data_IF_329624316670
#
_entry.id   IF_329624316670
#
_cell.length_a   1.000
_cell.length_b   1.000
_cell.length_c   1.000
_cell.angle_alpha   90.00
_cell.angle_beta   90.00
_cell.angle_gamma   90.00
#
_symmetry.space_group_name_H-M   'P 1'
#
loop_
_entity.id
_entity.type
_entity.pdbx_description
1 polymer ?
#
# COMPACT_ATOMS: atom_id res chain seq x y z
N UNK A 1 19.71 -4.87 17.74
CA UNK A 1 19.88 -3.60 16.79
C UNK A 1 18.72 -2.45 17.56
N UNK A 2 18.82 -1.39 17.13
CA UNK A 2 17.31 -1.04 17.43
C UNK A 2 16.63 -0.73 16.12
N UNK A 3 15.41 -1.03 15.92
CA UNK A 3 14.35 -0.22 15.13
C UNK A 3 13.14 0.64 15.78
N UNK A 4 13.58 2.18 15.20
CA UNK A 4 11.98 3.22 15.49
C UNK A 4 10.79 2.70 14.60
N UNK A 5 9.29 3.41 15.33
CA UNK A 5 8.56 3.47 14.47
C UNK A 5 8.76 4.72 13.07
N UNK A 6 9.37 5.44 13.26
CA UNK A 6 10.20 6.00 12.00
C UNK A 6 10.63 4.74 11.09
N UNK A 7 11.73 4.01 11.61
CA UNK A 7 12.35 3.72 10.50
C UNK A 7 11.01 2.46 9.93
N UNK A 8 9.77 2.17 10.63
CA UNK A 8 9.05 1.22 10.31
C UNK A 8 8.14 1.90 9.29
N UNK A 9 7.39 2.80 9.47
CA UNK A 9 6.73 3.65 8.86
C UNK A 9 7.36 3.95 7.66
N UNK A 10 8.34 4.21 7.47
CA UNK A 10 9.21 4.61 6.32
C UNK A 10 9.45 3.50 5.36
N UNK A 11 9.66 2.02 5.72
CA UNK A 11 9.93 1.19 5.09
C UNK A 11 11.82 0.81 5.20
N UNK A 12 12.51 1.12 6.42
CA UNK A 12 14.16 1.14 6.44
C UNK A 12 14.42 0.58 7.50
N UNK A 13 13.12 -0.62 8.16
CA UNK A 13 13.64 -1.69 9.22
C UNK A 13 14.44 -2.62 9.03
N UNK A 14 14.73 -2.86 7.92
CA UNK A 14 15.27 -4.66 7.43
C UNK A 14 14.67 -5.19 7.71
N UNK A 15 13.47 -5.50 7.75
CA UNK A 15 12.31 -6.49 7.93
C UNK A 15 12.25 -7.04 6.80
N UNK A 16 11.92 -8.17 6.41
CA UNK A 16 11.49 -8.81 5.15
C UNK A 16 9.95 -8.39 4.73
N UNK A 17 9.79 -9.03 3.98
CA UNK A 17 8.43 -9.07 3.46
C UNK A 17 8.22 -10.74 3.64
N UNK A 18 7.64 -10.95 2.47
CA UNK A 18 7.17 -12.60 2.26
C UNK A 18 8.61 -13.61 1.88
N UNK A 19 9.23 -12.93 0.92
CA UNK A 19 10.35 -13.85 0.32
C UNK A 19 11.05 -13.81 1.49
N UNK A 20 11.78 -15.23 1.76
CA UNK A 20 12.91 -15.32 3.41
C UNK A 20 14.25 -15.20 2.30
N UNK A 21 14.57 -15.39 1.22
CA UNK A 21 16.15 -15.26 0.54
C UNK A 21 16.06 -14.25 0.42
N UNK A 22 17.12 -13.02 0.71
CA UNK A 22 17.81 -12.07 0.93
C UNK A 22 18.27 -11.98 -0.51
N UNK A 23 19.08 -13.51 -1.43
CA UNK A 23 19.44 -13.30 -2.96
C UNK A 23 18.34 -12.60 -3.85
N UNK A 24 17.28 -13.51 -3.44
CA UNK A 24 16.32 -13.23 -4.49
C UNK A 24 15.93 -11.72 -4.57
N UNK A 25 15.51 -11.52 -3.30
CA UNK A 25 15.12 -10.03 -2.97
C UNK A 25 16.33 -8.89 -3.45
N UNK A 26 17.41 -9.24 -3.16
CA UNK A 26 18.25 -8.07 -3.94
C UNK A 26 18.16 -8.35 -5.91
N UNK A 27 18.41 -9.10 -6.14
CA UNK A 27 17.85 -9.39 -7.23
C UNK A 27 16.45 -8.79 -8.09
N UNK A 28 15.19 -8.89 -7.38
CA UNK A 28 14.34 -8.27 -7.53
C UNK A 28 14.72 -6.40 -7.59
N UNK A 29 15.31 -6.10 -6.63
CA UNK A 29 15.42 -4.78 -6.42
C UNK A 29 16.19 -4.39 -6.91
N UNK A 30 17.04 -5.14 -7.67
CA UNK A 30 18.09 -4.46 -8.81
C UNK A 30 17.75 -4.46 -10.06
N UNK A 31 16.18 -5.43 -10.70
CA UNK A 31 15.34 -5.53 -11.60
C UNK A 31 14.84 -4.39 -11.57
N UNK A 32 13.90 -3.78 -10.48
CA UNK A 32 13.04 -3.19 -10.64
C UNK A 32 14.05 -1.43 -10.78
N UNK A 33 15.22 -1.27 -10.24
CA UNK A 33 15.87 -0.63 -10.32
C UNK A 33 16.46 -0.20 -11.53
N UNK A 34 16.65 -1.42 -12.44
CA UNK A 34 17.31 -1.14 -13.72
C UNK A 34 16.13 -0.69 -15.03
N UNK A 35 15.09 -1.27 -14.76
CA UNK A 35 13.54 -1.16 -15.11
C UNK A 35 12.98 0.79 -14.91
N UNK A 36 13.26 0.92 -14.00
CA UNK A 36 13.21 2.49 -13.49
C UNK A 36 13.95 3.13 -14.11
N UNK A 37 15.07 2.84 -14.43
CA UNK A 37 16.50 3.70 -15.03
C UNK A 37 16.13 3.79 -16.32
N UNK A 38 15.62 3.08 -17.18
CA UNK A 38 15.05 2.38 -18.38
C UNK A 38 13.81 3.41 -18.69
N UNK A 39 12.86 3.50 -17.86
CA UNK A 39 11.78 4.60 -18.32
C UNK A 39 11.89 5.64 -17.82
N UNK A 40 12.79 6.02 -17.15
CA UNK A 40 13.34 7.81 -16.88
C UNK A 40 13.76 8.38 -18.23
N UNK A 41 14.32 7.79 -19.47
CA UNK A 41 14.80 8.53 -20.30
C UNK A 41 13.59 8.97 -21.64
N UNK A 42 12.35 8.00 -21.05
CA UNK A 42 11.48 8.40 -22.08
C UNK A 42 10.10 9.63 -21.37
N UNK A 43 9.93 9.53 -20.17
CA UNK A 43 9.33 10.74 -19.48
C UNK A 43 10.23 12.43 -19.83
N UNK A 44 11.51 12.52 -19.80
CA UNK A 44 12.30 13.44 -20.77
C UNK A 44 11.82 14.14 -21.94
N UNK A 45 11.69 13.12 -22.53
CA UNK A 45 11.31 13.49 -24.10
C UNK A 45 10.17 14.15 -24.49
N UNK A 46 9.45 13.40 -23.65
CA UNK A 46 7.56 14.18 -23.64
C UNK A 46 7.22 15.42 -22.92
N UNK A 47 8.26 15.36 -22.30
CA UNK A 47 8.29 16.98 -21.39
C UNK A 47 8.92 18.37 -22.39
N UNK A 48 9.79 17.71 -23.11
CA UNK A 48 10.72 18.39 -23.89
C UNK A 48 9.86 18.88 -25.13
N UNK A 49 9.13 17.57 -25.85
CA UNK A 49 8.39 18.10 -26.82
C UNK A 49 7.25 18.85 -26.97
N UNK A 50 6.69 19.23 -25.75
CA UNK A 50 5.46 20.18 -25.56
C UNK A 50 5.97 21.67 -25.44
N UNK A 51 6.80 22.16 -24.80
CA UNK A 51 7.52 23.08 -24.83
C UNK A 51 7.91 23.73 -26.56
N UNK A 52 7.88 23.46 -27.21
CA UNK A 52 8.88 23.84 -28.54
C UNK A 52 7.80 23.61 -29.47
N UNK A 53 6.62 23.71 -29.64
CA UNK A 53 5.95 24.43 -30.90
C UNK A 53 4.46 25.20 -30.88
N UNK A 54 4.64 26.21 -31.24
CA UNK A 54 3.74 26.94 -31.66
C UNK A 54 2.56 27.18 -32.40
N UNK A 55 1.83 27.31 -32.05
CA UNK A 55 0.24 27.03 -33.05
C UNK A 55 1.00 27.86 -34.55
N UNK A 56 0.16 27.37 -35.84
CA UNK A 56 -0.54 27.80 -36.76
C UNK A 56 -1.09 26.17 -37.19
N UNK A 57 -2.52 27.19 -37.63
CA UNK A 57 -3.68 26.22 -38.51
C UNK A 57 -3.43 25.93 -39.69
N UNK A 58 -3.71 24.74 -40.36
CA UNK A 58 -4.35 24.51 -41.84
C UNK A 58 -4.85 23.20 -41.60
N UNK A 59 -6.27 23.27 -42.49
CA UNK A 59 -7.03 22.15 -43.12
C UNK A 59 -6.51 20.88 -43.89
N UNK A 60 -6.34 19.78 -43.60
CA UNK A 60 -6.63 19.19 -44.71
C UNK A 60 -7.23 17.68 -44.48
N UNK A 61 -8.32 16.98 -45.14
CA UNK A 61 -9.28 15.84 -45.12
C UNK A 61 -7.98 14.40 -45.58
N UNK A 62 -7.71 13.07 -44.82
CA UNK A 62 -7.51 12.60 -45.38
C UNK A 62 -7.99 11.08 -44.63
N UNK A 63 -9.32 10.51 -45.21
CA UNK A 63 -9.72 9.05 -44.73
C UNK A 63 -8.79 7.69 -44.80
N UNK A 64 -8.84 6.67 -44.46
CA UNK A 64 -8.95 5.28 -45.26
C UNK A 64 -7.56 4.83 -43.98
N UNK A 65 -8.36 3.44 -43.63
CA UNK A 65 -8.41 2.59 -44.08
C UNK A 65 -8.87 0.89 -43.00
N UNK A 66 -9.79 0.44 -42.78
CA UNK A 66 -10.24 -1.09 -42.30
C UNK A 66 -8.84 -1.87 -43.16
N UNK A 67 -8.02 -2.78 -42.19
CA UNK A 67 -7.43 -3.94 -43.13
C UNK A 67 -7.39 -5.27 -41.70
N UNK A 68 -8.76 -5.41 -42.18
CA UNK A 68 -8.77 -7.19 -41.16
C UNK A 68 -7.18 -7.78 -41.65
N UNK A 69 -6.71 -8.96 -41.32
CA UNK A 69 -5.54 -9.50 -41.35
C UNK A 69 -5.44 -10.68 -40.60
N UNK A 70 -6.15 -11.69 -40.80
CA UNK A 70 -5.85 -12.95 -40.12
C UNK A 70 -4.82 -13.04 -39.86
N UNK A 71 -4.52 -13.75 -38.81
CA UNK A 71 -3.25 -14.30 -38.18
C UNK A 71 -3.70 -15.47 -37.42
N UNK A 72 -3.11 -16.71 -38.32
CA UNK A 72 -3.17 -18.07 -37.94
C UNK A 72 -3.13 -18.91 -36.72
N UNK A 73 -3.44 -19.73 -36.33
CA UNK A 73 -3.40 -20.87 -35.40
C UNK A 73 -1.65 -20.66 -35.06
N UNK A 74 -0.94 -20.84 -33.59
CA UNK A 74 0.01 -21.36 -33.27
C UNK A 74 -0.04 -21.70 -32.00
N UNK A 75 -0.42 -23.50 -31.89
CA UNK A 75 -0.23 -23.87 -31.21
C UNK A 75 1.14 -23.79 -29.92
N UNK A 76 0.81 -22.78 -28.89
CA UNK A 76 1.71 -23.07 -27.82
C UNK A 76 1.47 -23.60 -26.99
N UNK A 77 2.68 -24.56 -26.20
CA UNK A 77 2.35 -25.62 -25.38
C UNK A 77 2.25 -25.07 -23.85
N UNK A 78 1.52 -26.12 -23.10
CA UNK A 78 0.95 -24.92 -21.49
C UNK A 78 2.56 -24.74 -21.15
N UNK A 79 2.71 -23.87 -21.15
CA UNK A 79 4.19 -23.43 -20.32
C UNK A 79 4.23 -22.56 -19.44
N UNK A 80 4.32 -22.51 -18.06
CA UNK A 80 4.28 -21.73 -16.63
C UNK A 80 3.10 -20.90 -16.09
N UNK A 81 2.16 -22.15 -15.26
CA UNK A 81 0.91 -21.80 -14.49
C UNK A 81 1.54 -21.84 -12.90
N UNK A 82 3.06 -22.28 -12.62
CA UNK A 82 3.29 -21.93 -11.36
C UNK A 82 4.51 -21.38 -10.79
N UNK A 83 4.01 -19.66 -10.71
CA UNK A 83 5.12 -19.05 -10.19
C UNK A 83 4.24 -18.33 -9.23
N UNK A 84 3.12 -17.60 -9.09
CA UNK A 84 2.33 -16.82 -8.56
C UNK A 84 1.79 -17.63 -7.22
N UNK A 85 2.33 -18.64 -7.09
CA UNK A 85 1.81 -19.76 -5.61
C UNK A 85 3.10 -19.92 -4.77
N UNK A 86 4.39 -19.37 -4.75
CA UNK A 86 5.37 -19.92 -4.14
C UNK A 86 5.54 -18.63 -2.91
N UNK A 87 4.47 -18.17 -2.42
CA UNK A 87 4.38 -16.88 -1.40
C UNK A 87 3.50 -17.61 -0.43
N UNK A 88 3.75 -18.59 0.42
CA UNK A 88 2.94 -18.84 0.94
C UNK A 88 2.46 -18.23 1.92
N UNK A 89 3.32 -17.43 2.73
CA UNK A 89 2.71 -16.45 3.60
C UNK A 89 2.07 -15.50 3.26
N UNK A 90 1.97 -14.91 1.64
CA UNK A 90 1.52 -14.09 0.79
C UNK A 90 -0.11 -14.51 1.22
N UNK A 91 -0.35 -15.84 0.96
CA UNK A 91 -1.70 -16.79 1.01
C UNK A 91 -2.04 -17.56 2.66
N UNK A 92 -1.11 -17.18 3.51
CA UNK A 92 -1.49 -17.31 4.73
C UNK A 92 -3.31 -17.82 5.32
N UNK A 93 -3.28 -18.93 6.01
CA UNK A 93 -4.88 -19.10 6.23
C UNK A 93 -4.90 -19.30 7.39
N UNK A 94 -3.89 -19.58 8.41
CA UNK A 94 -3.70 -19.50 9.84
C UNK A 94 -4.63 -18.52 10.15
N UNK A 95 -5.69 -18.75 11.24
CA UNK A 95 -6.01 -17.52 12.23
C UNK A 95 -5.04 -17.20 13.26
N UNK A 96 -4.73 -15.92 13.77
CA UNK A 96 -3.93 -15.03 14.81
C UNK A 96 -5.15 -14.72 15.54
N UNK A 97 -4.80 -15.07 17.06
CA UNK A 97 -5.45 -14.38 17.63
C UNK A 97 -5.56 -12.84 18.30
N UNK A 98 -3.98 -12.26 18.10
CA UNK A 98 -3.98 -11.36 18.06
C UNK A 98 -2.44 -11.04 17.03
N UNK A 99 -2.16 -9.48 16.93
CA UNK A 99 -1.03 -8.90 16.65
C UNK A 99 0.24 -9.53 17.13
N UNK A 100 0.20 -9.66 18.68
CA UNK A 100 1.08 -9.73 18.90
C UNK A 100 1.52 -11.42 18.51
N UNK A 101 0.61 -12.34 18.65
CA UNK A 101 1.10 -13.70 18.01
C UNK A 101 1.52 -14.04 16.41
N UNK A 102 1.11 -13.05 15.92
CA UNK A 102 1.53 -13.15 14.54
C UNK A 102 3.04 -12.68 14.11
N UNK A 103 3.82 -12.11 14.91
CA UNK A 103 5.24 -11.71 15.03
C UNK A 103 5.94 -12.76 14.61
N UNK A 104 5.07 -14.45 15.17
CA UNK A 104 5.87 -15.62 15.25
C UNK A 104 6.20 -15.99 13.65
N UNK A 105 6.06 -15.40 12.76
CA UNK A 105 6.05 -15.61 11.29
C UNK A 105 6.97 -15.25 11.24
N UNK A 106 8.43 -13.52 11.99
CA UNK A 106 9.31 -12.86 11.44
C UNK A 106 10.55 -13.12 12.71
N UNK A 107 9.87 -13.01 13.90
CA UNK A 107 10.11 -12.06 14.83
C UNK A 107 11.83 -12.88 14.90
N UNK A 108 12.16 -14.13 14.81
CA UNK A 108 13.53 -14.36 14.82
C UNK A 108 14.40 -14.68 13.78
N UNK A 109 13.80 -13.80 11.90
CA UNK A 109 14.26 -13.74 10.56
C UNK A 109 15.42 -12.49 10.75
N UNK A 110 16.30 -12.85 10.21
CA UNK A 110 17.52 -12.18 10.22
C UNK A 110 17.15 -11.02 9.48
N UNK A 111 17.72 -9.86 9.84
CA UNK A 111 17.54 -8.24 9.14
C UNK A 111 18.20 -8.60 7.79
N UNK A 112 17.55 -8.25 6.74
CA UNK A 112 18.29 -8.28 5.18
C UNK A 112 19.37 -6.82 4.99
N UNK A 113 19.25 -5.98 5.86
CA UNK A 113 19.94 -5.08 6.01
C UNK A 113 20.00 -4.26 7.34
N UNK A 114 21.26 -3.30 7.36
CA UNK A 114 20.91 -2.64 8.56
C UNK A 114 19.61 -1.36 8.58
N UNK A 115 19.01 -1.26 9.73
CA UNK A 115 18.15 -0.55 9.17
C UNK A 115 18.44 0.94 9.37
N UNK A 116 17.67 1.33 8.75
CA UNK A 116 17.59 2.94 7.69
C UNK A 116 19.10 2.72 6.84
N UNK A 117 19.28 1.57 6.56
CA UNK A 117 20.59 1.93 5.11
C UNK A 117 20.12 1.76 3.96
N UNK A 118 18.89 0.55 4.32
CA UNK A 118 17.85 0.88 2.69
C UNK A 118 16.95 0.77 2.98
N UNK A 119 15.82 0.57 1.56
CA UNK A 119 14.85 0.91 1.56
C UNK A 119 14.14 -0.62 0.96
N UNK A 120 13.28 -1.38 1.99
CA UNK A 120 12.77 -2.59 1.30
C UNK A 120 11.14 -2.42 2.05
N UNK A 121 9.83 -2.41 1.55
CA UNK A 121 8.69 -2.56 1.47
C UNK A 121 8.49 -3.86 2.59
N UNK A 122 8.18 -3.79 3.62
CA UNK A 122 7.33 -4.75 4.14
C UNK A 122 6.15 -4.68 5.37
N UNK A 123 5.05 -5.15 5.17
CA UNK A 123 3.79 -5.71 5.83
C UNK A 123 4.60 -6.32 6.71
N UNK A 124 5.36 -6.93 7.20
CA UNK A 124 5.49 -7.35 8.86
C UNK A 124 6.35 -6.02 9.17
N UNK A 125 6.92 -5.15 8.71
CA UNK A 125 7.10 -3.97 9.72
C UNK A 125 5.69 -3.34 10.63
N UNK A 126 4.60 -3.47 9.32
CA UNK A 126 3.25 -2.79 10.29
C UNK A 126 2.95 -3.82 10.80
N UNK A 127 2.83 -5.05 10.59
CA UNK A 127 2.80 -5.77 11.85
C UNK A 127 3.54 -5.40 13.32
N UNK A 128 4.76 -5.49 13.34
CA UNK A 128 5.70 -5.11 14.24
C UNK A 128 5.10 -3.85 14.91
N UNK A 129 4.75 -2.97 14.25
CA UNK A 129 4.07 -1.70 14.28
C UNK A 129 2.61 -1.80 15.17
N UNK A 130 1.54 -2.61 14.24
CA UNK A 130 0.55 -2.73 15.43
C UNK A 130 0.81 -3.51 16.53
N UNK A 131 1.37 -4.70 17.00
CA UNK A 131 1.72 -4.72 18.38
C UNK A 131 2.54 -3.93 18.82
N UNK A 132 3.29 -2.44 18.17
CA UNK A 132 3.74 -1.76 19.12
C UNK A 132 2.35 -0.97 20.21
N UNK A 133 1.48 -0.79 19.07
CA UNK A 133 0.40 -0.13 19.18
C UNK A 133 -0.91 -0.51 20.02
N UNK A 134 -0.34 -2.04 20.14
CA UNK A 134 -1.42 -2.87 21.09
C UNK A 134 -1.14 -2.46 22.48
N UNK A 135 0.94 -2.76 22.40
CA UNK A 135 1.66 -2.93 23.75
C UNK A 135 1.46 -1.58 24.73
N UNK A 136 1.45 -0.20 24.07
CA UNK A 136 1.82 1.02 24.54
C UNK A 136 0.19 1.25 24.83
N UNK A 137 -1.01 0.85 24.09
CA UNK A 137 -2.38 1.54 24.49
C UNK A 137 -3.22 0.67 25.52
N UNK A 138 -2.19 -0.52 25.69
CA UNK A 138 -2.98 -1.34 26.35
C UNK A 138 -4.54 -2.28 25.95
N UNK A 139 -4.97 -1.69 24.74
CA UNK A 139 -5.93 -1.95 24.03
C UNK A 139 -5.79 -3.45 22.85
N UNK A 140 -6.46 -4.15 22.59
CA UNK A 140 -6.61 -4.87 21.29
C UNK A 140 -6.05 -3.79 20.00
N UNK A 141 -5.06 -4.42 19.46
CA UNK A 141 -5.27 -3.23 18.04
C UNK A 141 -6.15 -3.08 17.21
N UNK A 142 -7.03 -3.94 16.81
CA UNK A 142 -8.43 -3.65 16.02
C UNK A 142 -9.20 -3.47 16.65
N UNK A 143 -9.55 -3.15 17.60
CA UNK A 143 -10.33 -2.20 18.64
C UNK A 143 -10.36 -1.08 19.11
N UNK A 144 -8.76 -0.63 19.27
CA UNK A 144 -8.15 0.67 19.08
C UNK A 144 -8.48 1.23 17.51
N UNK A 145 -8.16 0.10 16.65
CA UNK A 145 -8.34 1.24 15.41
C UNK A 145 -9.59 1.29 15.18
N UNK A 146 -10.79 0.35 15.04
CA UNK A 146 -12.16 0.33 15.13
C UNK A 146 -12.51 2.18 15.62
N UNK A 147 -11.96 1.87 17.07
CA UNK A 147 -12.50 3.24 18.09
C UNK A 147 -11.81 4.19 17.11
N UNK A 148 -11.00 4.19 16.74
CA UNK A 148 -10.23 5.42 16.19
C UNK A 148 -11.20 5.78 14.89
N UNK A 149 -11.42 5.12 13.76
CA UNK A 149 -12.13 4.68 12.57
C UNK A 149 -13.65 5.27 12.56
N UNK A 150 -14.45 4.84 13.95
CA UNK A 150 -15.27 5.90 14.57
C UNK A 150 -15.40 7.40 15.10
N UNK A 151 -14.22 7.38 15.31
CA UNK A 151 -14.38 8.68 16.05
C UNK A 151 -13.79 10.08 14.65
N UNK A 152 -13.69 9.45 13.96
CA UNK A 152 -13.39 9.88 12.33
C UNK A 152 -14.36 9.88 11.74
N UNK A 153 -15.56 9.12 12.33
CA UNK A 153 -16.77 8.72 11.39
C UNK A 153 -16.85 8.07 9.91
N UNK A 154 -15.59 7.26 9.98
CA UNK A 154 -15.55 6.23 9.15
C UNK A 154 -15.82 4.77 9.23
N UNK A 155 -17.62 5.00 9.29
CA UNK A 155 -18.19 3.88 9.91
C UNK A 155 -18.62 3.12 8.59
N UNK A 156 -17.85 2.67 7.58
CA UNK A 156 -17.81 2.03 6.37
C UNK A 156 -16.25 1.43 6.60
N UNK A 157 -15.16 1.80 7.41
CA UNK A 157 -14.02 1.11 7.40
C UNK A 157 -14.43 0.00 8.51
N UNK A 158 -13.70 -1.45 8.13
CA UNK A 158 -14.23 -2.86 8.73
C UNK A 158 -13.04 -3.63 8.89
N UNK A 159 -12.85 -4.26 9.38
CA UNK A 159 -11.44 -5.47 9.27
C UNK A 159 -12.09 -6.22 8.20
N UNK A 160 -11.31 -7.17 7.52
CA UNK A 160 -11.39 -7.69 6.42
C UNK A 160 -11.39 -9.07 6.74
N UNK A 161 -12.18 -9.33 7.62
CA UNK A 161 -12.26 -10.41 8.53
C UNK A 161 -13.44 -11.66 7.47
N UNK A 162 -12.85 -12.73 7.35
CA UNK A 162 -13.64 -13.59 6.56
C UNK A 162 -14.80 -14.37 7.25
N UNK A 163 -15.03 -13.88 8.51
CA UNK A 163 -16.13 -14.49 9.33
C UNK A 163 -17.41 -13.65 9.15
N UNK A 164 -17.17 -11.86 8.87
CA UNK A 164 -17.90 -11.14 8.94
C UNK A 164 -19.17 -11.36 7.71
N UNK A 165 -20.06 -10.69 7.65
CA UNK A 165 -20.99 -10.46 6.26
C UNK A 165 -20.66 -9.16 6.46
N UNK A 166 -19.71 -8.77 5.21
CA UNK A 166 -19.86 -7.68 4.98
C UNK A 166 -20.58 -7.00 3.52
N UNK A 167 -21.57 -6.61 3.65
CA UNK A 167 -22.09 -5.54 2.54
C UNK A 167 -21.61 -4.69 1.49
N UNK A 168 -21.80 -4.72 0.74
CA UNK A 168 -21.52 -3.65 -0.33
C UNK A 168 -19.97 -4.24 -0.63
N UNK A 169 -19.15 -5.39 -0.47
CA UNK A 169 -18.04 -5.56 -0.57
C UNK A 169 -17.62 -5.78 -1.30
N UNK A 170 -16.26 -5.50 -2.03
CA UNK A 170 -16.31 -5.49 -3.49
C UNK A 170 -15.67 -6.41 -4.38
N UNK A 171 -16.52 -7.21 -5.62
CA UNK A 171 -16.33 -9.01 -5.96
C UNK A 171 -14.55 -8.81 -6.62
N UNK A 172 -13.90 -9.54 -6.80
CA UNK A 172 -12.80 -10.15 -6.95
C UNK A 172 -12.75 -10.20 -8.77
N UNK A 173 -11.85 -9.10 -9.74
CA UNK A 173 -12.21 -9.51 -11.37
C UNK A 173 -10.91 -10.22 -11.43
N UNK A 174 -11.20 -10.93 -12.81
CA UNK A 174 -9.58 -11.63 -12.94
C UNK A 174 -9.93 -11.67 -14.72
N UNK A 175 -9.35 -10.39 -15.28
CA UNK A 175 -9.94 -10.36 -16.84
C UNK A 175 -10.66 -10.22 -17.26
N UNK A 176 -11.73 -9.60 -16.80
CA UNK A 176 -13.02 -8.92 -16.97
C UNK A 176 -14.18 -10.03 -16.50
N UNK A 177 -13.95 -11.16 -15.54
CA UNK A 177 -14.78 -12.24 -15.25
C UNK A 177 -14.73 -12.13 -13.46
N UNK A 178 -15.89 -11.82 -12.97
CA UNK A 178 -15.84 -12.16 -11.91
C UNK A 178 -15.36 -13.74 -11.24
N UNK A 179 -15.04 -13.54 -10.24
CA UNK A 179 -14.46 -14.91 -9.62
C UNK A 179 -14.22 -14.76 -8.12
N UNK A 180 -14.32 -15.68 -7.11
CA UNK A 180 -13.92 -16.03 -5.90
C UNK A 180 -12.17 -15.27 -5.89
N UNK A 181 -11.77 -14.26 -4.90
CA UNK A 181 -10.88 -14.30 -4.48
C UNK A 181 -9.95 -15.63 -4.14
N UNK A 182 -8.72 -15.97 -4.26
CA UNK A 182 -8.17 -17.04 -3.02
C UNK A 182 -8.34 -16.58 -1.47
N UNK A 183 -8.76 -17.23 -0.74
CA UNK A 183 -9.10 -17.12 0.59
C UNK A 183 -7.67 -16.81 1.09
N UNK A 184 -7.60 -15.86 2.38
CA UNK A 184 -6.29 -15.53 3.14
C UNK A 184 -6.75 -14.95 3.98
N UNK A 185 -6.11 -15.31 5.39
CA UNK A 185 -6.47 -14.43 6.19
C UNK A 185 -5.74 -13.64 6.47
N UNK A 186 -5.90 -12.44 7.20
CA UNK A 186 -5.39 -11.15 6.64
C UNK A 186 -4.85 -10.98 8.90
N UNK A 187 -5.44 -11.41 9.57
CA UNK A 187 -5.17 -11.34 11.09
C UNK A 187 -3.75 -11.30 11.39
N UNK A 188 -2.70 -11.79 10.60
CA UNK A 188 -1.31 -11.64 10.74
C UNK A 188 -0.94 -9.92 10.19
N UNK A 189 -1.36 -9.36 9.55
CA UNK A 189 -1.34 -8.01 8.82
C UNK A 189 -2.20 -6.89 8.83
N UNK A 190 -2.89 -7.19 10.30
CA UNK A 190 -4.17 -5.85 10.09
C UNK A 190 -3.97 -4.72 9.84
N UNK A 191 -2.23 -4.14 10.43
CA UNK A 191 -1.93 -2.42 10.25
C UNK A 191 -1.15 -2.59 8.43
N UNK A 192 -1.24 -3.94 8.00
CA UNK A 192 -0.51 -4.03 6.74
C UNK A 192 -1.55 -3.62 5.29
N UNK A 193 -2.39 -4.50 5.38
CA UNK A 193 -3.34 -4.78 4.72
C UNK A 193 -4.43 -5.24 5.30
N UNK A 194 -5.04 -4.90 6.00
CA UNK A 194 -6.53 -6.10 6.22
C UNK A 194 -7.31 -5.06 7.11
N UNK A 195 -7.68 -4.09 6.09
CA UNK A 195 -9.00 -3.24 6.69
C UNK A 195 -9.84 -3.11 5.54
N UNK A 196 -11.08 -3.08 5.26
CA UNK A 196 -12.09 -2.32 4.13
C UNK A 196 -11.99 -1.47 4.41
N UNK A 197 -12.47 -0.17 3.01
CA UNK A 197 -13.12 1.10 3.37
C UNK A 197 -13.91 1.32 1.81
N UNK A 198 -14.73 2.48 2.44
CA UNK A 198 -15.44 2.72 1.29
C UNK A 198 -14.51 4.81 1.03
N UNK A 199 -14.88 4.62 -0.40
CA UNK A 199 -14.52 5.83 -0.74
C UNK A 199 -14.61 7.52 -0.01
N UNK A 200 -16.12 7.29 0.42
CA UNK A 200 -16.50 8.54 1.58
C UNK A 200 -15.54 8.63 2.98
N UNK A 201 -15.26 7.29 3.58
CA UNK A 201 -14.79 7.23 4.65
C UNK A 201 -13.04 7.54 4.25
N UNK A 202 -12.23 6.65 2.97
CA UNK A 202 -11.16 7.33 2.58
C UNK A 202 -10.97 8.98 2.64
N UNK A 203 -11.60 9.96 1.91
CA UNK A 203 -11.74 11.03 1.93
C UNK A 203 -11.79 11.77 3.35
N UNK A 204 -12.84 11.22 4.28
CA UNK A 204 -12.58 11.53 5.82
C UNK A 204 -11.55 11.40 6.24
N UNK A 205 -10.61 10.47 6.20
CA UNK A 205 -9.30 10.19 6.94
C UNK A 205 -8.59 11.15 6.00
N UNK A 206 -9.03 11.45 5.21
CA UNK A 206 -7.64 12.42 4.21
C UNK A 206 -7.43 14.08 4.36
N UNK A 207 -9.17 14.25 4.86
CA UNK A 207 -9.39 15.62 5.07
C UNK A 207 -9.00 15.94 6.34
N UNK A 208 -9.14 14.59 7.24
CA UNK A 208 -8.92 14.85 8.99
C UNK A 208 -7.42 15.10 9.13
N UNK A 209 -5.80 14.52 8.25
CA UNK A 209 -5.03 14.69 7.89
C UNK A 209 -4.92 16.21 7.65
N UNK A 210 -5.12 16.53 6.77
CA UNK A 210 -5.00 18.15 5.91
C UNK A 210 -5.28 19.29 6.95
N UNK A 211 -6.42 19.16 7.72
CA UNK A 211 -6.63 19.86 8.25
C UNK A 211 -5.70 19.76 9.68
N UNK A 212 -5.46 18.78 10.32
CA UNK A 212 -4.27 18.67 11.55
C UNK A 212 -3.34 19.22 11.18
N UNK A 213 -2.98 19.39 9.65
CA UNK A 213 -1.42 20.13 9.09
C UNK A 213 -2.16 21.54 8.82
N UNK A 214 -3.03 21.75 8.46
CA UNK A 214 -3.79 22.99 8.17
C UNK A 214 -4.05 24.09 9.63
N UNK A 215 -4.28 23.71 10.39
CA UNK A 215 -4.74 24.65 11.75
C UNK A 215 -3.71 24.50 12.40
N UNK A 216 -2.35 24.11 12.16
CA UNK A 216 -1.22 25.11 12.41
C UNK A 216 -0.79 26.21 11.44
N UNK A 217 -1.40 26.65 10.84
CA UNK A 217 -0.94 27.44 9.38
C UNK A 217 -1.80 28.72 9.84
N UNK A 218 -3.00 28.57 10.56
CA UNK A 218 -3.83 29.66 10.49
C UNK A 218 -4.31 30.34 11.99
N UNK A 219 -4.39 31.60 12.47
CA UNK A 219 -4.61 32.12 13.40
C UNK A 219 -5.69 31.96 14.02
N UNK A 220 -6.06 31.32 14.92
CA UNK A 220 -7.27 31.22 15.08
C UNK A 220 -7.93 31.95 16.37
N UNK A 221 -7.48 33.43 15.76
CA UNK A 221 -8.20 34.70 16.85
C UNK A 221 -9.39 34.76 17.19
N UNK A 222 -10.60 33.89 16.53
CA UNK A 222 -11.77 33.99 16.80
C UNK A 222 -12.02 32.76 17.98
N UNK A 223 -11.27 31.65 18.01
CA UNK A 223 -11.43 30.63 18.92
C UNK A 223 -12.54 29.52 18.17
N UNK A 224 -13.20 29.74 16.92
CA UNK A 224 -14.15 29.00 16.32
C UNK A 224 -13.55 27.57 15.79
N UNK A 225 -12.11 27.43 15.31
CA UNK A 225 -11.72 26.40 14.55
C UNK A 225 -11.25 25.61 16.27
N UNK A 226 -11.88 23.83 15.56
CA UNK A 226 -11.80 22.64 16.52
C UNK A 226 -10.44 22.29 16.12
N UNK A 227 -9.77 21.67 17.66
CA UNK A 227 -8.24 21.45 16.95
C UNK A 227 -8.20 20.34 15.96
N UNK A 228 -7.35 20.03 15.47
CA UNK A 228 -6.85 18.46 14.55
C UNK A 228 -7.16 17.65 15.69
N UNK A 229 -7.31 16.34 14.40
CA UNK A 229 -6.91 14.94 14.94
C UNK A 229 -5.77 14.90 15.33
N UNK A 230 -4.75 15.12 14.62
CA UNK A 230 -2.96 15.53 15.12
C UNK A 230 -2.82 17.00 15.36
N UNK A 231 -1.53 16.82 16.07
CA UNK A 231 -0.46 18.12 16.48
C UNK A 231 0.07 18.38 14.87
N UNK A 232 0.00 19.61 14.34
CA UNK A 232 0.24 20.21 13.30
C UNK A 232 2.20 19.89 12.59
N UNK A 233 2.72 19.48 13.72
CA UNK A 233 4.10 19.34 14.16
C UNK A 233 4.17 17.56 13.81
N UNK A 234 3.13 17.21 14.26
CA UNK A 234 3.11 15.81 14.37
C UNK A 234 3.00 14.79 12.90
N UNK A 235 1.79 15.76 11.83
CA UNK A 235 1.82 15.74 10.33
C UNK A 235 2.94 16.12 9.61
N UNK A 236 3.56 17.43 9.84
CA UNK A 236 4.56 17.45 9.48
C UNK A 236 5.85 17.03 9.64
N UNK A 237 6.22 16.20 10.64
CA UNK A 237 7.19 15.28 10.68
C UNK A 237 7.01 14.20 9.74
N UNK A 238 5.94 13.84 10.08
CA UNK A 238 5.66 12.21 9.20
C UNK A 238 5.29 12.88 7.75
N UNK A 239 5.10 13.72 6.98
CA UNK A 239 4.98 14.11 5.78
C UNK A 239 6.70 14.59 4.89
N UNK A 240 7.78 14.20 6.14
CA UNK A 240 8.68 14.46 5.86
C UNK A 240 9.63 13.30 5.30
N UNK A 241 9.81 13.89 3.77
CA UNK A 241 10.71 12.50 3.18
C UNK A 241 11.96 12.21 4.19
N UNK A 242 12.60 10.82 4.52
CA UNK A 242 13.39 9.86 4.81
C UNK A 242 14.31 9.72 3.74
#
# INVERSE_FOLDING_TARGET
VAITTRLLVSHLSGIRHYEKDITKVKEEKEKANRAFKLIKPYQDKEQKEKEGKGIEKTDSVKQRKEHEGEVKSRNSKPGRRDKEFEQEEYYLKEKFESVIESLKIFKNDPLFFKPGSQFLYSTYGFTLLSAVVERVSGQKFTDYMLKMFRDLDMLSTVLDDNEAMIYNRASYNKKGRLVNAPYVDNSYKWAGGGFLSSVGDLLKFGNALLYSYQAGQFKNTNGKLLPGYLKPDTVAMMWTPV
#
